data_IF_928966452520
#
_entry.id   IF_928966452520
#
_cell.length_a   1.000
_cell.length_b   1.000
_cell.length_c   1.000
_cell.angle_alpha   90.00
_cell.angle_beta   90.00
_cell.angle_gamma   90.00
#
_symmetry.space_group_name_H-M   'P 1'
#
loop_
_entity.id
_entity.type
_entity.pdbx_description
1 polymer ?
#
# COMPACT_ATOMS: atom_id res chain seq x y z
N UNK A 1 4.72 -14.05 -4.99
CA UNK A 1 4.52 -12.97 -5.48
C UNK A 1 3.25 -12.21 -4.58
N UNK A 2 3.27 -10.89 -3.51
CA UNK A 2 2.63 -11.28 -2.70
C UNK A 2 1.06 -10.53 -3.06
N UNK A 3 0.08 -11.33 -2.08
CA UNK A 3 -1.62 -10.67 -1.95
C UNK A 3 -1.78 -9.50 -1.44
N UNK A 4 -1.81 -8.65 -1.87
CA UNK A 4 -1.96 -7.32 -1.12
C UNK A 4 -2.96 -7.20 -0.62
N UNK A 5 -4.63 -7.69 -0.98
CA UNK A 5 -5.75 -7.83 -0.27
C UNK A 5 -6.08 -8.44 0.66
N UNK A 6 -5.02 -9.56 1.04
CA UNK A 6 -4.64 -10.14 1.99
C UNK A 6 -3.65 -9.26 3.04
N UNK A 7 -2.85 -8.88 2.32
CA UNK A 7 -1.62 -7.80 3.73
C UNK A 7 -3.10 -6.91 4.09
N UNK A 8 -3.65 -5.93 3.28
CA UNK A 8 -4.22 -4.84 3.62
C UNK A 8 -5.61 -5.27 4.99
N UNK A 9 -6.10 -6.79 4.58
CA UNK A 9 -7.31 -7.13 5.25
C UNK A 9 -6.15 -7.90 7.14
N UNK A 10 -4.63 -8.19 6.84
CA UNK A 10 -4.03 -8.45 8.22
C UNK A 10 -3.61 -7.70 8.95
N UNK A 11 -3.60 -6.43 8.11
CA UNK A 11 -2.64 -5.34 9.08
C UNK A 11 -3.36 -3.85 8.80
N UNK A 12 -4.80 -3.82 9.77
CA UNK A 12 -5.77 -2.97 9.98
C UNK A 12 -4.76 -1.58 10.19
N UNK A 13 -4.97 -0.69 9.31
CA UNK A 13 -4.37 0.75 9.87
C UNK A 13 -2.91 0.92 9.06
N UNK A 14 -2.90 -0.21 8.11
CA UNK A 14 -1.22 0.28 7.47
C UNK A 14 -1.24 1.56 6.47
N UNK A 15 -0.14 1.97 5.97
CA UNK A 15 -0.24 2.87 5.55
C UNK A 15 0.34 3.30 4.20
N UNK A 16 -0.29 3.22 3.29
CA UNK A 16 -0.02 2.98 1.64
C UNK A 16 0.65 4.47 1.36
N UNK A 17 2.06 4.77 1.22
CA UNK A 17 2.97 5.50 0.72
C UNK A 17 3.37 6.14 -0.77
N UNK A 18 2.57 6.64 -1.41
CA UNK A 18 2.47 6.68 -2.81
C UNK A 18 3.14 7.88 -3.12
N UNK A 19 4.47 7.55 -4.47
CA UNK A 19 5.18 8.77 -5.00
C UNK A 19 5.31 8.24 -6.30
N UNK A 20 4.82 8.75 -7.19
CA UNK A 20 4.68 8.89 -8.84
C UNK A 20 4.79 7.73 -9.22
N UNK A 21 6.27 7.27 -9.18
CA UNK A 21 6.58 5.76 -10.26
C UNK A 21 6.65 4.42 -9.09
N UNK A 22 6.46 4.66 -7.75
CA UNK A 22 6.39 3.66 -6.85
C UNK A 22 5.12 4.17 -5.65
N UNK A 23 5.10 2.48 -5.24
CA UNK A 23 4.07 2.79 -3.64
C UNK A 23 5.01 1.65 -2.76
N UNK A 24 4.78 2.23 -1.04
CA UNK A 24 5.19 1.27 -0.55
C UNK A 24 3.67 1.21 0.60
N UNK A 25 3.61 -0.08 1.21
CA UNK A 25 2.81 -0.38 2.26
C UNK A 25 3.42 -0.73 3.90
N UNK A 26 3.73 0.22 4.16
CA UNK A 26 3.62 0.19 5.55
C UNK A 26 3.11 -0.34 6.91
N UNK A 27 3.39 -0.84 7.88
CA UNK A 27 2.59 -1.39 9.27
C UNK A 27 1.95 0.19 9.80
N UNK A 28 1.11 -0.14 10.72
CA UNK A 28 0.63 1.22 11.23
C UNK A 28 1.88 2.23 12.00
N UNK A 29 1.95 3.35 11.96
CA UNK A 29 3.04 4.36 13.00
C UNK A 29 2.83 3.39 14.69
N UNK A 30 3.91 3.55 14.94
CA UNK A 30 3.60 3.48 16.66
C UNK A 30 2.99 5.12 17.38
N UNK A 31 3.51 5.86 16.66
CA UNK A 31 2.72 7.20 17.07
C UNK A 31 2.58 8.17 15.64
N UNK A 32 2.20 9.91 15.68
CA UNK A 32 1.95 10.54 14.94
C UNK A 32 3.28 10.84 14.27
N UNK A 33 2.92 11.05 13.05
CA UNK A 33 4.69 11.30 12.14
C UNK A 33 5.42 12.31 13.00
N UNK A 34 4.92 13.47 13.24
CA UNK A 34 5.66 14.81 13.92
C UNK A 34 5.98 14.39 15.13
N UNK A 35 5.81 13.31 15.70
CA UNK A 35 6.45 12.72 16.98
C UNK A 35 7.38 11.72 17.19
N UNK A 36 7.76 11.42 15.48
CA UNK A 36 8.64 10.74 15.17
C UNK A 36 9.96 10.82 15.57
N UNK A 37 11.26 10.55 15.66
CA UNK A 37 12.71 10.49 15.64
C UNK A 37 13.14 10.17 14.53
N UNK A 38 14.50 10.73 14.09
CA UNK A 38 15.09 10.04 13.09
C UNK A 38 15.04 8.34 12.94
N UNK A 39 15.54 7.78 13.95
CA UNK A 39 15.61 6.32 14.34
C UNK A 39 14.41 5.47 14.20
N UNK A 40 13.14 6.20 14.80
CA UNK A 40 12.53 5.64 14.77
C UNK A 40 11.53 5.52 13.26
N UNK A 41 12.06 6.80 12.19
CA UNK A 41 11.75 6.86 11.30
C UNK A 41 12.53 5.58 10.15
N UNK A 42 13.87 5.38 10.74
CA UNK A 42 15.21 4.64 9.63
C UNK A 42 14.16 3.53 10.33
N UNK A 43 13.97 2.74 11.40
CA UNK A 43 13.57 1.48 11.75
C UNK A 43 12.03 0.89 11.13
N UNK A 44 11.27 2.25 11.05
CA UNK A 44 9.65 2.52 10.38
C UNK A 44 10.20 2.03 8.87
N UNK A 45 11.08 2.26 8.06
CA UNK A 45 11.58 2.83 6.42
C UNK A 45 11.93 1.46 6.39
N UNK A 46 12.53 0.21 6.74
CA UNK A 46 12.88 -0.94 7.24
C UNK A 46 12.34 -2.02 6.88
N UNK A 47 11.20 -1.70 7.18
CA UNK A 47 10.01 -2.65 7.56
C UNK A 47 8.84 -2.55 6.20
N UNK A 48 8.65 -2.75 5.21
CA UNK A 48 7.75 -2.41 4.14
C UNK A 48 7.10 -3.70 4.32
N UNK A 49 5.59 -3.59 4.65
CA UNK A 49 5.02 -4.91 4.26
C UNK A 49 4.73 -5.57 3.02
N UNK A 50 4.78 -4.60 1.77
CA UNK A 50 4.96 -4.93 0.44
C UNK A 50 5.08 -3.62 -0.46
N UNK A 51 5.65 -3.74 -1.63
CA UNK A 51 5.73 -2.69 -2.48
C UNK A 51 5.76 -2.92 -3.70
N UNK A 52 5.60 -2.40 -4.83
CA UNK A 52 4.98 -2.07 -5.99
C UNK A 52 5.36 -3.82 -6.89
N UNK A 53 7.02 -3.77 -6.97
CA UNK A 53 7.44 -4.77 -6.77
C UNK A 53 7.18 -6.04 -6.39
N UNK A 54 6.51 -6.28 -5.74
CA UNK A 54 6.13 -7.44 -4.53
C UNK A 54 5.03 -8.11 -5.04
N UNK A 55 3.90 -7.41 -5.33
CA UNK A 55 2.68 -8.06 -5.32
C UNK A 55 2.31 -8.44 -6.73
N UNK A 56 1.12 -9.16 -6.50
CA UNK A 56 0.21 -9.67 -7.65
C UNK A 56 -0.51 -9.15 -8.20
N UNK A 57 -0.28 -8.84 -9.65
CA UNK A 57 -1.27 -7.19 -10.47
C UNK A 57 -2.72 -8.43 -10.08
N UNK A 58 -3.76 -7.14 -9.76
CA UNK A 58 -5.40 -7.72 -9.49
C UNK A 58 -5.84 -7.82 -10.54
N UNK A 59 -5.72 -7.31 -11.45
CA UNK A 59 -6.04 -7.20 -13.08
C UNK A 59 -5.34 -6.12 -13.72
N UNK A 60 -5.85 -6.11 -14.96
CA UNK A 60 -5.27 -5.42 -16.29
C UNK A 60 -6.68 -3.90 -15.86
N UNK A 61 -7.14 -3.57 -15.06
CA UNK A 61 -8.19 -2.83 -14.84
C UNK A 61 -7.93 -1.15 -15.40
N UNK A 62 -6.47 -0.80 -15.47
CA UNK A 62 -6.38 0.90 -15.93
C UNK A 62 -6.28 1.55 -15.17
N UNK A 63 -5.44 1.09 -13.99
CA UNK A 63 -4.74 2.04 -13.17
C UNK A 63 -3.15 1.46 -13.46
N UNK A 64 -2.57 2.03 -13.80
CA UNK A 64 -1.17 2.03 -14.04
C UNK A 64 -0.11 1.65 -12.37
N UNK A 65 0.73 0.38 -12.75
CA UNK A 65 0.94 -0.47 -11.91
C UNK A 65 1.85 0.48 -10.75
N UNK A 66 2.47 1.57 -11.27
CA UNK A 66 3.42 2.52 -10.49
C UNK A 66 2.50 3.94 -9.90
N UNK A 67 1.39 4.03 -9.88
CA UNK A 67 0.74 5.00 -9.35
C UNK A 67 -0.17 4.98 -8.10
N UNK A 68 -0.03 3.81 -7.70
CA UNK A 68 -1.07 3.27 -6.12
C UNK A 68 -2.25 2.47 -6.51
N UNK A 69 -2.62 2.20 -8.06
CA UNK A 69 -3.32 1.77 -9.19
C UNK A 69 -3.87 0.29 -8.17
N UNK A 70 -2.50 -0.30 -7.85
CA UNK A 70 -3.27 -1.60 -7.38
C UNK A 70 -3.50 -1.60 -5.83
N UNK A 71 -2.90 -0.99 -5.39
CA UNK A 71 -3.48 -0.06 -3.56
C UNK A 71 -5.47 0.27 -3.96
N UNK A 72 -5.75 1.05 -4.88
CA UNK A 72 -6.95 1.04 -5.42
C UNK A 72 -7.84 0.08 -5.43
N UNK A 73 -7.40 -0.81 -6.75
CA UNK A 73 -8.00 -2.07 -6.43
C UNK A 73 -8.08 -3.01 -5.67
N UNK A 74 -6.75 -2.96 -4.72
CA UNK A 74 -7.45 -4.28 -3.97
C UNK A 74 -8.14 -3.86 -2.57
N UNK A 75 -8.25 -2.19 -2.48
CA UNK A 75 -9.20 -1.60 -1.75
C UNK A 75 -10.72 -1.92 -1.71
N UNK A 76 -11.07 -1.07 -3.93
CA UNK A 76 -12.05 -1.51 -4.14
C UNK A 76 -12.52 -3.07 -4.03
N UNK A 77 -11.84 -4.26 -3.90
CA UNK A 77 -11.97 -5.91 -3.87
C UNK A 77 -12.56 -5.78 -2.73
N UNK A 78 -11.59 -5.18 -1.36
CA UNK A 78 -12.26 -5.58 0.23
C UNK A 78 -13.56 -4.80 0.31
N UNK A 79 -14.02 -3.65 -0.42
CA UNK A 79 -15.11 -2.65 -0.13
C UNK A 79 -16.34 -3.70 -0.65
N UNK A 80 -15.89 -3.95 -1.46
CA UNK A 80 -17.08 -4.89 -2.90
C UNK A 80 -17.72 -3.60 -4.11
N UNK A 81 -16.62 -3.07 -4.06
CA UNK A 81 -16.84 -1.92 -5.52
C UNK A 81 -15.96 -1.96 -6.49
N UNK A 82 -16.80 -1.07 -7.29
CA UNK A 82 -15.68 -1.68 -8.86
C UNK A 82 -15.58 -0.03 -8.93
N UNK A 83 -14.35 0.15 -9.51
CA UNK A 83 -13.49 1.89 -9.66
C UNK A 83 -13.38 1.66 -11.76
N UNK A 84 -13.89 3.26 -12.01
CA UNK A 84 -14.40 2.97 -13.29
C UNK A 84 -13.10 4.33 -13.20
N UNK A 85 -12.37 4.44 -14.73
CA UNK A 85 -11.86 5.50 -15.24
C UNK A 85 -12.58 6.61 -16.11
N UNK A 86 -12.70 7.55 -15.93
CA UNK A 86 -13.17 8.53 -16.90
C UNK A 86 -12.56 9.26 -17.81
#
# INVERSE_FOLDING_TARGET
MKDLVQIIKDNPGCIAEIDNDSWHLFPARSKPKEDMTEEDHEDYYDKPLACNSDIEPLGDDGYGHCDGGDILQALAEIVGIKVERV
#
